data_IF_546204803032
#
_entry.id   IF_546204803032
#
_cell.length_a   1.000
_cell.length_b   1.000
_cell.length_c   1.000
_cell.angle_alpha   90.00
_cell.angle_beta   90.00
_cell.angle_gamma   90.00
#
_symmetry.space_group_name_H-M   'P 1'
#
loop_
_entity.id
_entity.type
_entity.pdbx_description
1 polymer ?
#
# COMPACT_ATOMS: atom_id res chain seq x y z
N UNK A 1 -38.12 21.29 29.57
CA UNK A 1 -39.14 20.86 27.83
C UNK A 1 -38.17 20.39 27.17
N UNK A 2 -37.74 19.29 26.95
CA UNK A 2 -37.01 18.78 25.81
C UNK A 2 -37.66 18.91 24.74
N UNK A 3 -36.83 19.62 23.60
CA UNK A 3 -37.91 19.80 21.91
C UNK A 3 -37.50 18.28 21.57
N UNK A 4 -38.82 17.51 21.33
CA UNK A 4 -38.43 16.11 20.19
C UNK A 4 -37.12 16.69 19.31
N UNK A 5 -36.43 16.11 19.41
CA UNK A 5 -35.12 15.72 18.15
C UNK A 5 -36.20 15.35 17.24
N UNK A 6 -36.64 15.70 15.83
CA UNK A 6 -37.46 14.72 14.74
C UNK A 6 -36.50 13.35 14.25
N UNK A 7 -37.56 12.78 14.15
CA UNK A 7 -36.81 11.34 13.72
C UNK A 7 -36.03 11.18 12.33
N UNK A 8 -34.85 11.02 13.03
CA UNK A 8 -33.61 10.36 11.70
C UNK A 8 -34.01 9.40 11.15
N UNK A 9 -34.72 9.52 9.04
CA UNK A 9 -34.71 8.98 8.31
C UNK A 9 -34.15 8.09 7.90
N UNK A 10 -33.87 6.91 9.08
CA UNK A 10 -32.94 5.84 8.73
C UNK A 10 -33.89 4.76 7.66
N UNK A 11 -32.96 4.26 6.60
CA UNK A 11 -33.33 3.22 6.22
C UNK A 11 -33.49 1.87 6.75
N UNK A 12 -34.34 0.70 6.53
CA UNK A 12 -34.32 0.01 7.47
C UNK A 12 -32.88 -0.70 7.67
N UNK A 13 -32.21 -0.44 6.28
CA UNK A 13 -30.88 -1.64 6.22
C UNK A 13 -30.07 -0.35 6.52
N UNK A 14 -30.04 0.85 6.54
CA UNK A 14 -28.80 1.84 6.97
C UNK A 14 -28.51 1.91 8.57
N UNK A 15 -29.56 1.10 9.22
CA UNK A 15 -29.05 0.55 10.58
C UNK A 15 -28.34 0.06 10.80
N UNK A 16 -28.05 -1.19 10.01
CA UNK A 16 -27.00 -2.11 9.82
C UNK A 16 -25.61 -1.76 9.94
N UNK A 17 -25.55 -0.16 9.32
CA UNK A 17 -24.23 0.84 9.08
C UNK A 17 -24.04 1.76 10.02
N UNK A 18 -24.88 1.65 11.40
CA UNK A 18 -24.68 2.69 12.09
C UNK A 18 -24.07 1.68 13.87
N UNK A 19 -23.65 0.57 13.75
CA UNK A 19 -22.60 0.49 14.66
C UNK A 19 -21.65 1.20 14.48
N UNK A 20 -21.77 2.24 15.44
CA UNK A 20 -20.17 3.27 15.60
C UNK A 20 -19.00 2.21 16.00
N UNK A 21 -18.68 1.89 15.20
CA UNK A 21 -17.17 1.19 15.04
C UNK A 21 -16.01 2.08 15.59
N UNK A 22 -15.49 2.11 15.90
CA UNK A 22 -14.18 3.33 16.26
C UNK A 22 -13.77 3.49 14.98
N UNK A 23 -12.92 4.68 14.79
CA UNK A 23 -12.72 4.90 13.05
C UNK A 23 -11.02 3.56 12.88
N UNK A 24 -10.51 3.28 14.20
CA UNK A 24 -9.54 2.18 14.19
C UNK A 24 -10.51 0.70 13.50
N UNK A 25 -11.30 0.28 14.83
CA UNK A 25 -12.27 -0.86 14.30
C UNK A 25 -12.59 -0.85 13.31
N UNK A 26 -12.67 0.28 12.40
CA UNK A 26 -13.16 0.30 11.13
C UNK A 26 -12.35 -0.32 10.13
N UNK A 27 -11.11 0.29 10.49
CA UNK A 27 -10.05 0.10 9.50
C UNK A 27 -9.28 -1.11 9.80
N UNK A 28 -9.62 -1.87 10.84
CA UNK A 28 -9.24 -3.27 10.75
C UNK A 28 -10.11 -4.02 10.35
N UNK A 29 -11.37 -3.65 10.33
CA UNK A 29 -12.22 -4.47 9.71
C UNK A 29 -11.94 -4.30 7.84
N UNK A 30 -11.84 -3.68 7.40
CA UNK A 30 -11.70 -2.94 6.01
C UNK A 30 -10.39 -4.08 5.70
N UNK A 31 -9.29 -3.74 6.34
CA UNK A 31 -8.00 -4.58 6.16
C UNK A 31 -7.88 -6.05 6.43
N UNK A 32 -8.94 -6.31 7.39
CA UNK A 32 -9.00 -7.90 7.06
C UNK A 32 -9.75 -8.29 6.14
N UNK A 33 -10.61 -7.64 6.04
CA UNK A 33 -11.92 -7.90 4.50
C UNK A 33 -10.55 -7.67 3.22
N UNK A 34 -9.69 -6.78 2.96
CA UNK A 34 -8.99 -6.82 1.76
C UNK A 34 -8.19 -8.33 1.80
N UNK A 35 -7.26 -8.39 3.28
CA UNK A 35 -6.27 -9.69 3.07
C UNK A 35 -7.08 -10.46 3.16
N UNK A 36 -8.52 -11.10 3.44
CA UNK A 36 -9.46 -12.20 2.88
C UNK A 36 -9.38 -12.44 1.67
N UNK A 37 -10.18 -11.22 0.67
CA UNK A 37 -10.26 -11.02 -0.49
C UNK A 37 -8.75 -11.32 -1.23
N UNK A 38 -7.64 -11.17 -1.06
CA UNK A 38 -6.35 -11.13 -1.50
C UNK A 38 -5.52 -12.62 -1.22
N UNK A 39 -6.20 -13.31 -0.24
CA UNK A 39 -5.69 -14.64 -0.01
C UNK A 39 -6.55 -15.27 -0.86
N UNK A 40 -8.07 -14.89 -0.99
CA UNK A 40 -8.92 -15.68 -1.96
C UNK A 40 -8.90 -15.94 -3.43
N UNK A 41 -7.91 -14.32 -4.11
CA UNK A 41 -7.41 -14.40 -5.41
C UNK A 41 -6.64 -15.04 -5.77
N UNK A 42 -5.47 -15.09 -4.93
CA UNK A 42 -4.25 -15.58 -4.62
C UNK A 42 -4.22 -17.09 -4.91
N UNK A 43 -5.46 -17.98 -4.27
CA UNK A 43 -5.72 -19.34 -4.32
C UNK A 43 -6.40 -19.69 -5.63
N UNK A 44 -7.24 -18.81 -5.87
CA UNK A 44 -8.06 -18.87 -7.19
C UNK A 44 -6.96 -18.58 -8.35
N UNK A 45 -6.08 -17.98 -8.57
CA UNK A 45 -5.15 -17.82 -9.22
C UNK A 45 -3.97 -19.08 -9.62
N UNK A 46 -3.70 -19.78 -8.44
CA UNK A 46 -3.12 -20.86 -8.03
C UNK A 46 -3.80 -22.13 -8.92
N UNK A 47 -5.41 -22.12 -8.60
CA UNK A 47 -6.10 -22.64 -8.60
C UNK A 47 -5.99 -23.24 -10.01
N UNK A 48 -6.89 -21.91 -10.95
CA UNK A 48 -6.55 -21.00 -12.55
C UNK A 48 -5.67 -21.92 -13.25
N UNK A 49 -4.72 -21.64 -12.75
CA UNK A 49 -3.15 -21.96 -13.33
C UNK A 49 -2.95 -23.47 -13.24
N UNK A 50 -3.59 -24.37 -12.24
CA UNK A 50 -3.22 -25.65 -12.28
C UNK A 50 -4.47 -26.25 -12.88
N UNK A 51 -4.83 -25.92 -13.79
CA UNK A 51 -6.23 -26.60 -14.13
C UNK A 51 -6.63 -26.51 -15.55
N UNK A 52 -7.59 -26.82 -15.76
CA UNK A 52 -7.96 -26.96 -17.79
C UNK A 52 -7.74 -25.63 -18.16
N UNK A 53 -8.48 -24.53 -17.37
CA UNK A 53 -7.99 -23.19 -17.65
C UNK A 53 -6.84 -22.55 -17.72
N UNK A 54 -5.88 -23.14 -17.17
CA UNK A 54 -4.62 -22.83 -17.58
C UNK A 54 -3.84 -21.86 -18.90
N UNK A 55 -4.64 -22.70 -19.93
CA UNK A 55 -3.89 -21.77 -20.97
C UNK A 55 -4.81 -20.60 -21.86
N UNK A 56 -6.31 -20.85 -21.18
CA UNK A 56 -7.12 -19.86 -21.23
C UNK A 56 -6.25 -18.56 -20.43
N UNK A 57 -6.12 -18.71 -19.46
CA UNK A 57 -5.85 -18.14 -18.16
C UNK A 57 -4.07 -17.25 -18.77
N UNK A 58 -3.36 -17.84 -19.44
CA UNK A 58 -2.20 -17.32 -20.08
C UNK A 58 -2.75 -16.99 -21.17
N UNK A 59 -3.62 -16.73 -22.00
CA UNK A 59 -3.67 -16.27 -23.17
C UNK A 59 -4.39 -15.19 -23.18
N UNK A 60 -5.41 -15.05 -22.20
CA UNK A 60 -6.11 -13.70 -21.35
C UNK A 60 -4.70 -12.66 -20.90
N UNK A 61 -4.09 -13.08 -20.18
CA UNK A 61 -3.04 -12.43 -19.67
C UNK A 61 -1.44 -12.14 -20.86
N UNK A 62 -1.47 -12.88 -21.73
CA UNK A 62 -1.02 -12.59 -22.85
C UNK A 62 -1.67 -11.34 -24.24
N UNK A 63 -2.71 -11.78 -24.13
CA UNK A 63 -3.39 -11.08 -25.15
C UNK A 63 -2.88 -9.08 -25.04
N UNK A 64 -2.54 -8.88 -26.24
CA UNK A 64 -2.33 -7.36 -26.63
C UNK A 64 -3.45 -6.49 -26.42
N UNK A 65 -3.23 -5.84 -25.61
CA UNK A 65 -4.23 -4.49 -25.38
C UNK A 65 -3.49 -3.36 -25.63
N UNK A 66 -3.68 -2.15 -27.02
CA UNK A 66 -3.47 -1.38 -27.25
C UNK A 66 -4.05 0.12 -27.19
N UNK A 67 -3.35 0.70 -26.88
CA UNK A 67 -4.06 2.10 -26.44
C UNK A 67 -3.65 3.29 -27.40
N UNK A 68 -3.69 4.26 -28.00
CA UNK A 68 -3.49 5.02 -28.96
C UNK A 68 -4.06 6.15 -30.16
N UNK A 69 -3.64 6.79 -30.86
CA UNK A 69 -4.10 7.18 -32.32
C UNK A 69 -3.14 7.27 -32.87
N UNK A 70 -4.03 7.80 -34.22
CA UNK A 70 -2.17 7.71 -35.21
C UNK A 70 -1.32 8.98 -35.25
N UNK A 71 -0.19 7.98 -34.95
CA UNK A 71 0.94 8.33 -34.75
C UNK A 71 1.40 8.09 -33.74
N UNK A 72 0.87 7.48 -32.70
CA UNK A 72 0.98 7.13 -31.13
C UNK A 72 0.20 5.78 -30.79
N UNK A 73 0.82 4.63 -30.55
CA UNK A 73 0.31 3.79 -30.32
C UNK A 73 1.04 2.83 -29.37
N UNK A 74 0.51 2.52 -28.16
CA UNK A 74 1.13 1.91 -26.98
C UNK A 74 0.44 0.75 -26.99
N UNK A 75 1.52 -0.32 -27.64
CA UNK A 75 0.83 -1.79 -27.39
C UNK A 75 1.34 -2.61 -26.42
N UNK A 76 0.91 -3.17 -25.32
CA UNK A 76 1.47 -3.90 -24.15
C UNK A 76 0.89 -4.92 -23.76
N UNK A 77 0.99 -6.14 -23.24
CA UNK A 77 0.14 -7.47 -22.74
C UNK A 77 -1.02 -6.90 -21.71
N UNK A 78 -1.77 -7.67 -21.67
CA UNK A 78 -2.69 -7.09 -20.62
C UNK A 78 -2.19 -7.14 -19.04
N UNK A 79 -1.07 -8.67 -18.82
CA UNK A 79 -0.52 -8.58 -17.80
C UNK A 79 0.51 -7.59 -17.80
N UNK A 80 1.13 -6.81 -18.21
CA UNK A 80 2.11 -5.53 -18.18
C UNK A 80 1.44 -4.05 -18.18
N UNK A 81 -0.17 -4.49 -18.71
CA UNK A 81 -0.97 -3.09 -18.46
C UNK A 81 -1.42 -3.25 -16.67
N UNK A 82 -1.62 -4.80 -16.39
CA UNK A 82 -2.07 -4.70 -15.09
C UNK A 82 -0.85 -4.76 -13.91
N UNK A 83 0.48 -4.82 -14.25
CA UNK A 83 1.91 -4.63 -13.87
C UNK A 83 1.87 -3.22 -13.18
N UNK A 84 2.03 -2.70 -14.73
CA UNK A 84 2.85 -1.44 -14.50
C UNK A 84 1.98 0.12 -14.36
N UNK A 85 0.74 -0.15 -14.82
CA UNK A 85 -0.67 0.67 -14.36
C UNK A 85 -1.03 0.29 -13.36
N UNK A 86 -1.67 -0.54 -12.79
CA UNK A 86 -2.57 -0.78 -11.93
C UNK A 86 -1.44 -0.34 -10.27
N UNK A 87 -0.06 -1.10 -10.54
CA UNK A 87 0.77 -0.55 -9.58
C UNK A 87 1.15 0.86 -9.58
N UNK A 88 0.80 1.47 -10.65
CA UNK A 88 1.39 3.24 -10.50
C UNK A 88 0.70 3.43 -9.49
N UNK A 89 -1.03 3.40 -9.84
CA UNK A 89 -1.85 3.48 -8.84
C UNK A 89 -1.81 2.70 -7.10
N UNK A 90 -1.14 1.82 -7.19
CA UNK A 90 -1.27 1.60 -5.60
C UNK A 90 0.19 1.95 -5.06
N UNK A 91 1.14 2.46 -6.06
CA UNK A 91 2.23 3.19 -5.62
C UNK A 91 2.08 4.89 -5.28
N UNK A 92 0.82 4.63 -6.10
CA UNK A 92 0.59 7.04 -5.91
C UNK A 92 -0.46 6.64 -4.16
N UNK A 93 -1.34 5.89 -3.53
CA UNK A 93 -1.47 5.28 -2.84
C UNK A 93 -0.25 5.42 -1.43
N UNK A 94 0.60 5.02 -1.50
CA UNK A 94 1.69 4.41 -0.87
C UNK A 94 2.27 5.85 -0.96
N UNK A 95 2.51 6.51 -2.02
CA UNK A 95 2.95 8.17 -2.00
C UNK A 95 2.26 8.79 -1.35
N UNK A 96 1.21 9.10 -1.23
CA UNK A 96 0.24 10.06 -0.69
C UNK A 96 0.49 9.65 1.20
N UNK A 97 0.57 8.36 1.14
CA UNK A 97 0.86 7.63 2.79
C UNK A 97 1.91 7.95 3.53
N UNK A 98 2.93 7.89 2.42
CA UNK A 98 4.61 8.09 2.90
C UNK A 98 4.68 9.61 2.98
N UNK A 99 3.99 10.45 2.09
CA UNK A 99 4.07 12.04 2.32
C UNK A 99 3.56 12.33 3.53
N UNK A 100 2.23 11.99 3.90
CA UNK A 100 1.81 12.16 5.05
C UNK A 100 2.53 11.93 6.21
N UNK A 101 3.21 10.71 6.54
CA UNK A 101 3.71 10.21 7.52
C UNK A 101 4.45 10.93 7.70
N UNK A 102 5.51 11.67 6.72
CA UNK A 102 6.84 12.41 6.81
C UNK A 102 6.23 13.58 7.22
N UNK A 103 5.50 14.25 6.93
CA UNK A 103 4.96 15.81 7.05
C UNK A 103 4.49 15.45 8.64
N UNK A 104 3.52 14.87 8.76
CA UNK A 104 2.30 15.30 9.75
C UNK A 104 2.07 13.67 10.73
N UNK A 105 2.86 12.66 10.17
CA UNK A 105 2.79 11.31 11.39
C UNK A 105 3.91 10.85 11.79
N UNK A 106 3.73 9.63 12.34
CA UNK A 106 4.75 8.84 12.94
C UNK A 106 6.39 9.50 12.38
N UNK A 107 6.91 9.61 11.40
CA UNK A 107 7.80 9.83 10.74
C UNK A 107 8.47 11.27 10.98
N UNK A 108 7.38 12.12 11.48
CA UNK A 108 7.60 13.41 11.23
C UNK A 108 8.14 13.71 13.10
N UNK A 109 8.15 13.16 13.58
CA UNK A 109 9.05 12.91 15.10
C UNK A 109 9.89 12.11 15.15
N UNK A 110 11.82 12.78 14.85
CA UNK A 110 12.97 11.57 14.68
C UNK A 110 13.23 10.92 15.72
N UNK A 111 12.54 11.26 17.07
CA UNK A 111 12.91 10.11 18.17
C UNK A 111 11.51 9.07 18.46
N UNK A 112 10.68 9.57 17.90
CA UNK A 112 9.84 8.42 17.78
C UNK A 112 9.53 7.46 16.46
N UNK A 113 10.10 8.06 15.29
CA UNK A 113 10.49 7.22 14.19
C UNK A 113 11.39 6.60 14.35
N UNK A 114 12.69 6.63 15.09
CA UNK A 114 14.09 5.86 15.28
C UNK A 114 13.69 4.45 15.27
N UNK A 115 12.67 4.20 16.29
CA UNK A 115 12.35 2.71 16.43
C UNK A 115 12.07 1.85 15.38
N UNK A 116 11.13 2.36 14.36
CA UNK A 116 10.46 1.95 13.34
C UNK A 116 11.50 1.75 12.46
N UNK A 117 11.92 2.82 11.93
CA UNK A 117 13.22 3.18 11.05
C UNK A 117 14.47 2.09 11.25
N UNK A 118 15.04 2.01 12.36
CA UNK A 118 16.26 1.00 12.38
C UNK A 118 15.63 -0.52 12.51
N UNK A 119 14.51 -0.65 12.80
CA UNK A 119 13.63 -1.61 12.79
C UNK A 119 13.63 -2.61 10.67
N UNK A 120 13.03 -1.63 10.04
CA UNK A 120 12.98 -1.42 8.65
C UNK A 120 14.44 -1.41 8.08
N UNK A 121 15.28 -0.85 8.43
CA UNK A 121 16.57 -0.79 7.51
C UNK A 121 17.19 -2.41 7.82
N UNK A 122 17.02 -3.09 9.41
CA UNK A 122 17.58 -3.93 9.59
C UNK A 122 17.06 -5.01 8.63
N UNK A 123 15.44 -5.28 8.71
CA UNK A 123 14.71 -5.73 8.26
C UNK A 123 14.55 -5.71 6.21
N UNK A 124 15.51 -4.80 5.90
CA UNK A 124 15.73 -4.70 4.23
C UNK A 124 17.02 -4.94 3.62
N UNK A 125 18.07 -4.64 5.33
CA UNK A 125 19.28 -5.29 4.86
C UNK A 125 19.78 -6.73 5.23
N UNK A 126 19.02 -6.72 5.94
CA UNK A 126 19.44 -8.60 6.30
C UNK A 126 19.03 -9.66 5.61
N UNK A 127 17.95 -9.59 4.99
CA UNK A 127 16.87 -10.24 4.03
C UNK A 127 17.51 -10.16 2.79
N UNK A 128 18.31 -9.13 2.28
CA UNK A 128 19.43 -8.94 0.86
C UNK A 128 20.37 -9.54 1.30
N UNK A 129 21.54 -9.38 2.07
CA UNK A 129 22.65 -9.88 2.85
C UNK A 129 22.42 -11.31 2.59
N UNK A 130 21.30 -12.11 2.91
CA UNK A 130 20.88 -13.60 2.89
C UNK A 130 21.04 -13.66 2.25
N UNK A 131 20.22 -13.44 0.75
CA UNK A 131 20.09 -13.50 -0.50
C UNK A 131 21.27 -13.65 -1.46
N UNK A 132 21.93 -12.11 -1.61
CA UNK A 132 23.42 -12.29 -2.02
C UNK A 132 24.59 -13.64 -1.75
N UNK A 133 24.46 -13.93 -0.10
CA UNK A 133 25.26 -15.01 0.18
C UNK A 133 24.47 -16.54 -0.41
N UNK A 134 23.62 -16.76 -1.01
CA UNK A 134 23.07 -17.81 -1.42
C UNK A 134 23.19 -17.91 -2.88
N UNK A 135 22.73 -16.36 -3.86
CA UNK A 135 23.18 -15.99 -5.31
C UNK A 135 24.17 -14.69 -5.25
N UNK A 136 25.50 -15.43 -4.90
CA UNK A 136 26.71 -14.78 -4.97
C UNK A 136 26.98 -14.03 -6.71
N UNK A 137 26.48 -14.55 -7.62
CA UNK A 137 26.90 -13.98 -9.01
C UNK A 137 25.82 -14.77 -9.87
N UNK A 138 25.85 -14.28 -12.03
CA UNK A 138 24.75 -14.80 -12.48
C UNK A 138 23.45 -14.21 -12.36
N UNK A 139 22.52 -14.92 -13.21
CA UNK A 139 21.27 -14.19 -13.41
C UNK A 139 20.85 -13.88 -12.51
N UNK A 140 20.95 -15.41 -11.24
CA UNK A 140 20.37 -15.35 -10.02
C UNK A 140 20.86 -14.30 -9.23
N UNK A 141 21.65 -13.14 -9.50
CA UNK A 141 21.63 -12.28 -8.40
C UNK A 141 20.66 -11.31 -8.48
N UNK A 142 20.87 -11.01 -10.27
CA UNK A 142 19.16 -9.69 -10.33
C UNK A 142 18.11 -10.11 -9.16
N UNK A 143 17.55 -10.82 -8.90
CA UNK A 143 16.32 -10.78 -7.64
C UNK A 143 16.60 -10.45 -6.21
N UNK A 144 18.40 -9.79 -5.80
CA UNK A 144 18.12 -9.47 -4.48
C UNK A 144 17.55 -8.61 -3.92
N UNK A 145 16.81 -7.98 -4.62
CA UNK A 145 15.83 -6.99 -4.24
C UNK A 145 14.07 -7.84 -3.11
N UNK A 146 14.19 -9.05 -4.02
CA UNK A 146 13.01 -9.25 -3.93
C UNK A 146 12.18 -9.46 -2.67
N UNK A 147 13.64 -10.30 -1.63
CA UNK A 147 13.30 -10.44 0.31
C UNK A 147 13.16 -8.89 1.11
N UNK A 148 13.76 -7.94 -0.11
CA UNK A 148 13.16 -6.59 1.17
C UNK A 148 12.00 -6.52 0.84
N UNK A 149 11.04 -6.67 0.50
CA UNK A 149 9.76 -6.37 0.77
C UNK A 149 8.56 -6.95 1.54
N UNK A 150 7.89 -6.24 1.82
CA UNK A 150 6.79 -6.74 2.85
C UNK A 150 5.42 -6.29 2.22
N UNK A 151 4.39 -7.12 2.12
CA UNK A 151 2.83 -7.07 1.84
C UNK A 151 2.30 -6.58 3.06
N UNK A 152 2.29 -5.61 3.07
CA UNK A 152 1.03 -4.46 4.10
C UNK A 152 -0.40 -5.32 4.31
N UNK A 153 -1.19 -5.49 3.33
CA UNK A 153 -2.69 -5.57 3.54
C UNK A 153 -2.83 -7.02 3.99
N UNK A 154 -1.78 -7.81 3.46
CA UNK A 154 -1.62 -9.46 4.24
C UNK A 154 -0.94 -9.64 5.75
N UNK A 155 -0.06 -8.74 5.82
CA UNK A 155 0.95 -8.52 6.96
C UNK A 155 -0.45 -8.09 7.82
N UNK A 156 -1.24 -6.87 7.84
CA UNK A 156 -1.85 -6.32 8.46
C UNK A 156 -3.58 -6.81 8.22
N UNK A 157 -3.82 -7.77 7.51
CA UNK A 157 -4.91 -8.96 7.00
C UNK A 157 -4.76 -10.24 8.45
N UNK A 158 -3.77 -10.45 8.33
CA UNK A 158 -3.48 -11.62 9.38
C UNK A 158 -3.08 -11.08 10.62
N UNK A 159 -2.73 -10.27 10.92
CA UNK A 159 -2.68 -9.40 12.09
C UNK A 159 -3.69 -9.48 13.03
N UNK A 160 -4.77 -8.83 11.83
CA UNK A 160 -5.95 -8.50 12.52
C UNK A 160 -7.18 -9.71 12.64
N UNK A 161 -6.87 -10.93 12.31
CA UNK A 161 -7.56 -11.73 12.70
C UNK A 161 -7.25 -12.71 13.87
N UNK A 162 -5.92 -11.94 14.86
CA UNK A 162 -5.86 -11.83 16.33
C UNK A 162 -6.93 -11.02 17.01
N UNK A 163 -7.44 -9.96 16.60
CA UNK A 163 -8.34 -9.30 16.89
C UNK A 163 -7.95 -8.66 18.47
N UNK A 164 -8.14 -8.93 19.52
CA UNK A 164 -8.08 -7.90 21.11
C UNK A 164 -6.68 -8.53 21.30
N UNK A 165 -6.58 -9.96 21.36
CA UNK A 165 -4.92 -10.35 21.06
C UNK A 165 -3.99 -9.25 21.40
N UNK A 166 -3.55 -8.62 20.62
CA UNK A 166 -2.73 -8.10 20.31
C UNK A 166 -3.02 -6.45 20.77
N UNK A 167 -1.71 -6.01 21.10
CA UNK A 167 -1.91 -4.28 21.44
C UNK A 167 -2.12 -3.78 20.22
N UNK A 168 -2.90 -2.74 20.06
CA UNK A 168 -3.02 -1.69 18.60
C UNK A 168 -1.74 -1.12 18.49
N UNK A 169 -0.73 -0.90 19.25
CA UNK A 169 0.36 -0.15 19.18
C UNK A 169 1.22 -1.18 18.11
N UNK A 170 1.22 -2.18 17.99
CA UNK A 170 1.74 -3.55 17.23
C UNK A 170 1.20 -3.02 16.07
N UNK A 171 0.06 -3.01 15.68
CA UNK A 171 -0.90 -2.64 14.15
C UNK A 171 0.44 -1.28 13.50
N UNK A 172 0.08 -0.10 14.31
CA UNK A 172 0.82 0.79 14.38
C UNK A 172 2.54 0.85 14.03
N UNK A 173 3.20 0.19 14.67
CA UNK A 173 4.44 -0.24 14.57
C UNK A 173 4.83 -0.97 13.36
N UNK A 174 3.79 -1.84 12.77
CA UNK A 174 4.10 -3.00 11.77
C UNK A 174 3.89 -1.88 10.25
N UNK A 175 2.57 -1.06 10.35
CA UNK A 175 2.29 -0.10 9.00
C UNK A 175 3.88 0.61 9.53
N UNK A 176 4.29 1.41 10.39
CA UNK A 176 5.17 2.18 10.11
C UNK A 176 6.89 1.06 9.63
N UNK A 177 6.94 0.12 10.50
CA UNK A 177 7.91 -0.48 9.64
C UNK A 177 7.62 -0.75 7.93
N UNK A 178 6.57 -1.20 7.47
CA UNK A 178 6.54 -1.59 6.36
C UNK A 178 6.59 -0.50 5.53
N UNK A 179 5.87 0.54 5.63
CA UNK A 179 6.22 2.26 4.92
C UNK A 179 7.20 2.51 4.56
N UNK A 180 8.50 2.27 5.40
CA UNK A 180 9.90 2.65 5.59
C UNK A 180 10.17 2.00 4.81
N UNK A 181 10.38 -0.06 4.46
CA UNK A 181 10.44 -0.92 3.70
C UNK A 181 9.73 -0.35 2.23
N UNK A 182 8.82 -0.12 2.43
CA UNK A 182 7.96 0.50 0.70
C UNK A 182 9.21 1.39 -0.06
N UNK A 183 8.94 2.19 1.18
CA UNK A 183 10.16 3.90 0.44
C UNK A 183 11.30 3.12 0.11
N UNK A 184 11.70 2.12 1.02
CA UNK A 184 13.60 1.64 0.54
C UNK A 184 13.33 0.96 -0.93
N UNK A 185 12.77 -0.28 -0.79
CA UNK A 185 12.05 -0.85 -1.86
C UNK A 185 11.67 -0.01 -3.52
N UNK A 186 11.35 1.15 -2.63
CA UNK A 186 11.34 2.11 -4.36
C UNK A 186 12.25 2.37 -4.41
N UNK A 187 13.02 2.98 -3.74
CA UNK A 187 14.25 3.63 -3.94
C UNK A 187 15.50 2.33 -4.53
N UNK A 188 15.42 1.25 -4.32
CA UNK A 188 16.19 0.29 -4.92
C UNK A 188 15.67 0.40 -6.41
N UNK A 189 14.55 0.00 -6.81
CA UNK A 189 13.99 -0.48 -7.95
C UNK A 189 13.96 0.69 -8.66
N UNK A 190 14.21 2.18 -8.30
CA UNK A 190 14.41 3.02 -9.26
C UNK A 190 15.64 3.09 -9.71
N UNK A 191 16.77 2.75 -8.28
CA UNK A 191 18.27 3.15 -8.77
C UNK A 191 18.95 1.76 -9.88
N UNK A 192 18.53 0.43 -9.39
CA UNK A 192 19.42 -0.79 -9.88
C UNK A 192 18.27 -1.87 -10.67
N UNK A 193 17.04 -1.34 -10.55
CA UNK A 193 16.21 -1.89 -11.75
C UNK A 193 15.64 -1.65 -13.13
N UNK A 194 16.55 -0.19 -12.80
CA UNK A 194 15.95 0.89 -14.22
C UNK A 194 17.10 0.46 -15.33
N UNK A 195 15.85 -0.24 -17.08
CA UNK A 195 16.80 -0.45 -18.11
C UNK A 195 16.99 1.11 -18.87
N UNK A 196 17.34 0.74 -20.20
CA UNK A 196 18.00 1.23 -21.09
C UNK A 196 17.35 2.64 -21.06
N UNK A 197 18.16 4.04 -20.59
CA UNK A 197 17.77 5.32 -20.21
C UNK A 197 17.58 5.98 -21.61
N UNK A 198 16.23 6.40 -21.88
CA UNK A 198 15.94 7.37 -23.21
C UNK A 198 15.96 8.17 -22.65
N UNK A 199 17.04 9.48 -23.07
CA UNK A 199 17.37 10.35 -22.77
C UNK A 199 15.83 11.54 -23.02
N UNK A 200 15.29 11.64 -23.86
CA UNK A 200 14.47 12.53 -24.77
C UNK A 200 12.65 12.06 -23.59
N UNK A 201 12.94 10.65 -23.64
CA UNK A 201 11.58 10.40 -22.66
C UNK A 201 12.02 10.71 -21.25
N UNK A 202 13.70 10.81 -20.73
CA UNK A 202 13.71 11.37 -19.28
C UNK A 202 13.73 12.63 -19.22
N UNK A 203 13.56 13.71 -20.26
CA UNK A 203 14.15 15.01 -20.38
C UNK A 203 12.22 15.54 -20.29
N UNK A 204 11.42 14.60 -20.59
CA UNK A 204 9.79 15.22 -20.79
C UNK A 204 9.49 14.58 -19.28
N UNK A 205 9.90 13.53 -18.34
CA UNK A 205 9.79 13.13 -17.48
C UNK A 205 10.12 14.50 -16.52
N UNK A 206 11.00 15.27 -16.18
CA UNK A 206 11.52 15.96 -16.00
C UNK A 206 10.70 17.46 -16.11
N UNK A 207 10.80 17.51 -17.20
CA UNK A 207 9.34 19.01 -17.32
C UNK A 207 8.00 18.72 -17.05
N UNK A 208 7.72 17.70 -16.72
CA UNK A 208 6.49 17.47 -16.96
C UNK A 208 6.32 17.63 -15.32
N UNK A 209 7.01 16.74 -14.57
CA UNK A 209 7.48 16.56 -12.88
C UNK A 209 8.03 18.22 -12.20
N UNK A 210 8.45 18.81 -13.43
CA UNK A 210 9.06 20.58 -12.94
C UNK A 210 7.30 21.26 -13.30
N UNK A 211 6.37 21.23 -14.06
CA UNK A 211 5.25 21.98 -14.11
C UNK A 211 3.95 21.14 -12.76
N UNK A 212 4.28 20.09 -12.47
CA UNK A 212 3.61 19.64 -11.26
C UNK A 212 3.80 20.03 -10.18
N UNK A 213 5.41 20.15 -10.29
CA UNK A 213 5.77 21.29 -8.41
C UNK A 213 5.27 22.51 -8.93
N UNK A 214 5.56 23.26 -10.34
CA UNK A 214 4.98 24.49 -10.42
C UNK A 214 3.38 24.94 -9.91
N UNK A 215 2.75 23.85 -10.21
CA UNK A 215 1.24 23.84 -9.92
C UNK A 215 1.32 23.75 -8.50
N UNK A 216 1.86 23.37 -7.70
CA UNK A 216 1.87 22.89 -6.20
C UNK A 216 2.29 24.49 -5.70
N UNK A 217 3.70 24.94 -6.18
CA UNK A 217 4.13 25.70 -5.62
C UNK A 217 3.16 26.89 -5.73
N UNK A 218 2.32 27.21 -7.28
CA UNK A 218 0.92 28.36 -7.53
C UNK A 218 -0.26 28.09 -6.73
N UNK A 219 -0.44 26.92 -5.83
CA UNK A 219 -1.18 27.01 -4.32
C UNK A 219 -2.53 25.99 -5.61
N UNK A 220 -2.82 25.50 -6.81
CA UNK A 220 -3.14 24.75 -7.47
C UNK A 220 -3.84 23.90 -6.25
N UNK A 221 -4.74 23.79 -5.77
CA UNK A 221 -5.50 22.66 -5.07
C UNK A 221 -6.18 21.72 -5.62
N UNK A 222 -6.30 21.84 -6.71
CA UNK A 222 -7.66 21.07 -7.64
C UNK A 222 -6.94 19.79 -7.73
N UNK A 223 -7.28 18.47 -7.49
CA UNK A 223 -6.42 17.09 -8.24
C UNK A 223 -6.56 16.98 -9.56
N UNK A 224 -7.64 17.74 -10.48
CA UNK A 224 -7.38 16.97 -11.84
C UNK A 224 -6.61 17.52 -12.36
N UNK A 225 -5.75 18.82 -12.67
CA UNK A 225 -4.78 19.37 -13.58
C UNK A 225 -3.55 18.07 -12.90
N UNK A 226 -3.42 17.64 -11.60
CA UNK A 226 -2.70 16.68 -11.42
C UNK A 226 -2.67 14.85 -12.12
N UNK A 227 -3.61 14.91 -11.81
CA UNK A 227 -4.12 13.39 -12.51
C UNK A 227 -4.07 13.19 -13.96
N UNK A 228 -4.60 14.52 -14.79
CA UNK A 228 -3.93 14.66 -15.86
C UNK A 228 -2.27 14.67 -16.20
N UNK A 229 -1.65 15.34 -15.81
CA UNK A 229 -0.15 15.57 -15.94
C UNK A 229 0.70 13.73 -15.36
N UNK A 230 -0.37 13.72 -14.29
CA UNK A 230 0.47 12.09 -13.76
C UNK A 230 0.10 11.38 -14.88
N UNK A 231 -0.63 11.21 -15.87
CA UNK A 231 -1.05 9.98 -16.77
C UNK A 231 -0.31 10.76 -17.71
N UNK A 232 0.87 11.61 -18.01
CA UNK A 232 1.59 12.04 -19.46
C UNK A 232 2.81 11.66 -18.30
N UNK A 233 3.09 12.12 -17.11
CA UNK A 233 4.44 11.31 -16.39
C UNK A 233 4.58 10.29 -16.27
N UNK A 234 3.19 9.37 -16.33
CA UNK A 234 3.15 7.86 -16.32
C UNK A 234 3.77 7.12 -17.66
N UNK A 235 3.40 7.92 -18.86
CA UNK A 235 3.52 7.41 -20.54
C UNK A 235 5.06 8.10 -20.59
N UNK A 236 5.92 9.08 -19.94
CA UNK A 236 6.85 9.18 -20.42
C UNK A 236 7.81 8.30 -19.57
N UNK A 237 7.26 8.55 -18.15
CA UNK A 237 8.21 7.23 -18.10
C UNK A 237 7.93 5.83 -18.25
N UNK A 238 7.28 5.05 -19.13
CA UNK A 238 7.03 3.42 -19.43
C UNK A 238 8.11 4.19 -21.08
N UNK A 239 7.84 4.89 -21.49
CA UNK A 239 9.17 5.11 -22.89
C UNK A 239 10.08 5.64 -22.22
N UNK A 240 10.52 6.06 -21.04
CA UNK A 240 12.38 6.52 -20.72
C UNK A 240 13.22 5.49 -20.38
N UNK A 241 12.42 3.93 -20.15
CA UNK A 241 13.28 3.24 -19.10
C UNK A 241 13.17 2.67 -17.87
N UNK A 242 13.14 4.32 -17.24
CA UNK A 242 12.13 3.97 -15.97
C UNK A 242 11.07 3.65 -15.31
N UNK A 243 11.15 3.00 -14.79
CA UNK A 243 9.94 2.59 -13.78
C UNK A 243 8.42 2.89 -14.07
N UNK A 244 7.64 2.87 -14.80
CA UNK A 244 6.06 3.10 -14.49
C UNK A 244 5.55 3.43 -13.41
N UNK A 245 5.70 2.63 -12.93
CA UNK A 245 5.29 2.72 -11.30
C UNK A 245 5.67 4.12 -10.29
N UNK A 246 6.83 4.22 -11.02
CA UNK A 246 7.74 5.54 -10.10
C UNK A 246 6.81 6.75 -10.22
N UNK A 247 6.19 6.98 -11.34
CA UNK A 247 5.23 8.03 -11.52
C UNK A 247 4.07 8.49 -10.47
N UNK A 248 3.01 7.45 -9.92
CA UNK A 248 2.33 7.58 -9.22
C UNK A 248 3.07 7.73 -7.35
N UNK A 249 4.51 7.83 -7.12
CA UNK A 249 5.27 8.44 -6.23
C UNK A 249 5.22 9.54 -6.55
N UNK A 250 6.26 10.42 -7.58
CA UNK A 250 6.43 12.30 -7.92
C UNK A 250 5.22 12.07 -7.79
N UNK A 251 3.95 12.11 -8.55
CA UNK A 251 2.39 12.50 -8.26
C UNK A 251 2.14 12.63 -7.03
N UNK A 252 2.46 11.51 -6.42
CA UNK A 252 1.89 12.09 -5.05
C UNK A 252 2.84 13.09 -4.17
N UNK A 253 4.28 13.42 -4.16
CA UNK A 253 4.88 14.18 -3.68
C UNK A 253 3.93 15.46 -4.41
N UNK A 254 4.10 15.31 -5.21
CA UNK A 254 3.73 16.97 -6.00
C UNK A 254 2.17 17.54 -5.41
N UNK A 255 1.35 16.58 -5.04
CA UNK A 255 0.05 17.32 -4.73
C UNK A 255 -0.21 17.68 -3.22
N UNK A 256 -1.05 18.77 -3.59
CA UNK A 256 -0.82 19.80 -1.77
C UNK A 256 -1.17 18.87 -0.71
N UNK A 257 -0.73 19.48 0.19
CA UNK A 257 -0.90 18.65 2.16
C UNK A 257 -1.31 19.83 2.84
N UNK A 258 -1.78 21.09 1.94
CA UNK A 258 -2.01 22.28 3.31
C UNK A 258 -3.39 22.35 2.43
N UNK A 259 -4.12 22.05 4.02
CA UNK A 259 -5.80 22.37 3.57
C UNK A 259 -6.16 24.24 3.51
N UNK A 260 -7.03 24.57 2.92
CA UNK A 260 -7.65 25.81 2.74
C UNK A 260 -7.98 27.05 4.17
N UNK A 261 -8.62 26.13 4.81
CA UNK A 261 -9.00 26.82 5.78
C UNK A 261 -8.32 26.64 7.00
N UNK A 262 -7.91 27.25 7.62
CA UNK A 262 -7.74 27.51 9.09
C UNK A 262 -8.51 26.55 10.10
N UNK A 263 -8.14 25.81 11.30
CA UNK A 263 -9.12 25.18 11.30
C UNK A 263 -10.23 26.27 12.88
N UNK A 264 -9.15 26.84 13.41
CA UNK A 264 -9.93 28.26 14.40
C UNK A 264 -10.72 29.01 13.31
N UNK A 265 -10.45 29.98 12.35
CA UNK A 265 -10.96 30.32 11.30
C UNK A 265 -12.44 29.49 10.75
N UNK A 266 -12.29 28.38 10.29
CA UNK A 266 -13.63 27.58 10.05
C UNK A 266 -14.47 27.26 11.34
N UNK A 267 -13.98 27.15 12.50
CA UNK A 267 -15.18 26.69 13.96
C UNK A 267 -16.12 28.30 13.96
N UNK A 268 -15.36 29.25 13.83
CA UNK A 268 -15.82 30.34 13.77
C UNK A 268 -17.34 30.87 12.90
N UNK A 269 -16.21 30.25 11.56
CA UNK A 269 -17.75 30.50 10.51
C UNK A 269 -18.67 29.22 10.53
N UNK A 270 -18.48 28.05 10.92
CA UNK A 270 -19.39 27.37 11.37
C UNK A 270 -20.52 28.04 12.07
N UNK A 271 -20.30 28.11 13.40
CA UNK A 271 -21.02 28.89 14.42
C UNK A 271 -22.31 30.39 13.64
N UNK A 272 -21.50 30.73 12.77
CA UNK A 272 -22.32 31.70 11.49
C UNK A 272 -23.23 31.06 11.17
N UNK A 273 -22.81 29.80 10.34
CA UNK A 273 -23.28 28.82 9.03
C UNK A 273 -24.72 28.25 9.54
N UNK A 274 -24.57 27.65 10.92
CA UNK A 274 -25.59 27.20 11.71
C UNK A 274 -26.76 27.95 12.17
N UNK A 275 -26.07 29.54 12.41
CA UNK A 275 -27.39 30.46 12.69
C UNK A 275 -27.94 30.80 11.62
N UNK A 276 -27.18 30.66 9.93
CA UNK A 276 -28.03 30.85 9.08
C UNK A 276 -29.38 29.66 9.21
N UNK A 277 -28.81 28.39 8.77
CA UNK A 277 -29.54 26.75 8.78
C UNK A 277 -30.78 27.08 9.62
N UNK A 278 -30.24 27.48 11.16
CA UNK A 278 -31.43 27.93 11.79
C UNK A 278 -32.34 28.67 11.09
N UNK A 279 -31.90 30.03 10.68
CA UNK A 279 -32.99 30.51 10.30
C UNK A 279 -33.51 30.25 9.44
N UNK A 280 -32.87 29.62 7.81
CA UNK A 280 -33.59 28.92 6.73
C UNK A 280 -34.53 28.34 7.22
N UNK A 281 -34.24 27.29 8.43
CA UNK A 281 -35.08 26.04 8.67
C UNK A 281 -36.56 26.41 9.13
N UNK A 282 -36.30 27.51 10.18
CA UNK A 282 -37.52 28.71 10.77
C UNK A 282 -38.67 28.93 9.60
N UNK A 283 -38.18 29.57 8.59
CA UNK A 283 -38.83 29.93 7.49
C UNK A 283 -40.00 28.61 6.54
N UNK A 284 -38.84 27.40 6.09
CA UNK A 284 -39.53 26.52 5.43
C UNK A 284 -38.96 24.96 6.00
N UNK A 285 -39.54 24.09 6.83
CA UNK A 285 -38.86 22.85 7.48
C UNK A 285 -38.69 21.73 6.28
N UNK A 286 -39.51 21.71 5.24
CA UNK A 286 -39.17 20.64 4.18
C UNK A 286 -37.98 20.99 3.37
N UNK A 287 -36.56 20.73 4.11
CA UNK A 287 -35.57 20.13 3.42
C UNK A 287 -35.94 20.67 1.60
N UNK A 288 -36.96 19.68 0.95
CA UNK A 288 -36.63 19.54 -0.94
C UNK A 288 -37.74 20.73 -1.57
N UNK A 289 -38.17 21.71 -0.50
CA UNK A 289 -38.61 22.56 -0.83
C UNK A 289 -38.03 24.38 -0.56
N UNK A 290 -36.84 23.79 0.52
CA UNK A 290 -35.90 25.46 0.92
C UNK A 290 -35.09 25.20 0.09
N UNK A 291 -34.64 26.11 -0.98
CA UNK A 291 -33.88 26.18 -1.41
C UNK A 291 -32.37 26.87 -0.72
N UNK A 292 -32.98 27.71 0.16
CA UNK A 292 -32.21 28.20 1.38
C UNK A 292 -31.12 27.36 1.92
N UNK A 293 -32.18 26.67 2.90
CA UNK A 293 -31.60 25.35 3.76
C UNK A 293 -30.86 24.60 2.96
N UNK A 294 -31.11 24.50 1.63
CA UNK A 294 -30.01 23.69 1.16
C UNK A 294 -28.45 23.80 0.78
N UNK A 295 -28.73 25.37 0.03
CA UNK A 295 -27.19 25.84 -0.33
C UNK A 295 -26.88 26.22 0.65
N UNK A 296 -27.55 26.55 2.12
CA UNK A 296 -26.42 26.56 3.35
C UNK A 296 -26.34 25.18 3.79
N UNK A 297 -26.29 23.99 4.11
CA UNK A 297 -26.14 22.90 3.70
C UNK A 297 -24.81 22.47 3.09
N UNK A 298 -24.76 22.60 1.70
CA UNK A 298 -24.09 22.41 0.84
C UNK A 298 -22.81 23.71 1.29
N UNK A 299 -23.34 24.68 1.24
CA UNK A 299 -22.11 25.45 2.01
C UNK A 299 -21.09 25.28 2.86
N UNK A 300 -21.71 24.65 3.82
CA UNK A 300 -21.19 23.99 5.09
C UNK A 300 -20.73 22.82 4.85
N UNK A 301 -20.93 21.95 3.50
CA UNK A 301 -20.42 20.62 3.67
C UNK A 301 -19.27 20.85 2.72
N UNK A 302 -19.41 21.82 1.58
CA UNK A 302 -18.05 22.58 0.94
C UNK A 302 -17.01 23.17 1.81
N UNK A 303 -17.36 23.98 2.59
CA UNK A 303 -16.91 24.06 3.72
C UNK A 303 -15.69 22.97 4.89
N UNK A 304 -16.53 21.85 5.10
CA UNK A 304 -15.82 21.28 5.57
C UNK A 304 -15.00 20.49 4.63
N UNK A 305 -15.01 20.31 3.57
CA UNK A 305 -13.80 19.75 2.46
C UNK A 305 -12.84 20.11 2.63
N UNK A 306 -13.39 21.49 2.62
CA UNK A 306 -11.89 22.87 2.39
C UNK A 306 -10.87 22.91 3.92
N UNK A 307 -11.52 22.51 4.78
CA UNK A 307 -9.95 21.96 5.76
C UNK A 307 -9.08 21.00 6.11
N UNK A 308 -9.63 20.07 4.56
CA UNK A 308 -8.89 18.87 4.62
C UNK A 308 -8.16 19.22 3.42
N UNK A 309 -6.41 18.94 3.47
CA UNK A 309 -5.38 18.46 2.66
C UNK A 309 -6.04 17.68 1.29
N UNK A 310 -5.63 18.43 -0.20
CA UNK A 310 -6.17 17.43 -1.11
C UNK A 310 -5.36 15.95 -1.33
N UNK A 311 -4.71 15.93 -0.40
CA UNK A 311 -3.80 14.65 -0.62
C UNK A 311 -4.29 14.09 0.20
N UNK A 312 -4.75 14.22 1.18
CA UNK A 312 -5.61 13.43 2.65
C UNK A 312 -7.21 12.98 1.51
N UNK A 313 -7.54 13.89 1.08
CA UNK A 313 -8.85 13.51 0.28
C UNK A 313 -9.18 12.15 -0.52
N UNK A 314 -7.55 12.58 -1.47
CA UNK A 314 -7.22 11.18 -2.55
C UNK A 314 -7.02 10.02 -2.07
N UNK A 315 -5.72 9.94 -0.58
CA UNK A 315 -5.43 8.71 -0.41
C UNK A 315 -6.74 8.07 0.49
N UNK A 316 -7.69 8.53 1.21
CA UNK A 316 -9.11 8.22 1.20
C UNK A 316 -9.87 7.38 0.66
N UNK A 317 -10.35 7.94 -0.42
CA UNK A 317 -10.79 8.26 -1.70
C UNK A 317 -10.44 6.94 -2.56
N UNK A 318 -8.70 6.89 -2.45
CA UNK A 318 -7.97 6.08 -3.50
C UNK A 318 -7.72 4.64 -2.61
N UNK A 319 -8.01 4.57 -1.38
CA UNK A 319 -7.20 3.26 -0.41
C UNK A 319 -8.31 1.87 -0.86
N UNK A 320 -9.81 2.40 -1.11
CA UNK A 320 -10.54 1.35 -0.94
C UNK A 320 -10.81 0.60 -2.68
N UNK A 321 -10.34 1.62 -3.62
CA UNK A 321 -10.06 1.10 -5.04
C UNK A 321 -8.90 0.18 -4.78
N UNK A 322 -8.14 0.39 -4.37
CA UNK A 322 -6.35 0.16 -3.86
C UNK A 322 -6.89 -1.38 -3.64
N UNK A 323 -7.19 -1.57 -2.39
CA UNK A 323 -7.58 -2.90 -1.66
C UNK A 323 -8.45 -3.66 -2.15
N UNK A 324 -9.61 -3.21 -2.36
CA UNK A 324 -10.33 -4.24 -3.03
C UNK A 324 -10.51 -4.55 -4.53
N UNK A 325 -9.54 -3.94 -5.58
CA UNK A 325 -9.83 -4.12 -6.78
C UNK A 325 -8.27 -3.90 -7.30
N UNK A 326 -7.42 -3.09 -6.93
CA UNK A 326 -6.07 -3.39 -7.49
C UNK A 326 -5.28 -4.18 -7.26
N UNK A 327 -5.31 -4.62 -5.92
CA UNK A 327 -3.74 -5.57 -5.50
C UNK A 327 -4.32 -6.96 -5.94
N UNK A 328 -6.06 -7.12 -5.68
CA UNK A 328 -6.85 -8.44 -5.68
C UNK A 328 -6.34 -8.52 -7.02
N UNK A 329 -6.95 -8.07 -8.33
CA UNK A 329 -6.19 -7.70 -9.69
C UNK A 329 -5.04 -8.63 -10.20
N UNK A 330 -3.93 -7.57 -9.43
CA UNK A 330 -2.55 -7.87 -9.45
C UNK A 330 -2.11 -9.03 -8.67
N UNK A 331 -2.88 -9.29 -7.75
CA UNK A 331 -2.11 -10.81 -7.49
C UNK A 331 -2.78 -11.71 -8.61
N UNK A 332 -4.39 -11.80 -8.97
CA UNK A 332 -4.86 -12.88 -9.74
C UNK A 332 -3.71 -12.51 -10.75
N UNK A 333 -3.31 -12.21 -11.50
CA UNK A 333 -2.77 -12.14 -12.42
C UNK A 333 -1.24 -12.31 -12.48
N UNK A 334 -0.73 -12.38 -11.26
CA UNK A 334 0.44 -12.47 -11.22
C UNK A 334 0.99 -13.97 -10.14
N UNK A 335 -0.07 -14.27 -8.75
CA UNK A 335 0.22 -15.65 -8.03
C UNK A 335 -0.32 -17.23 -8.68
N UNK A 336 -0.71 -16.73 -9.98
CA UNK A 336 -0.73 -17.89 -10.89
C UNK A 336 0.47 -18.66 -11.25
N UNK A 337 0.90 -19.75 -10.77
CA UNK A 337 1.83 -20.35 -10.65
C UNK A 337 1.61 -21.73 -10.62
N UNK A 338 2.14 -22.15 -12.16
CA UNK A 338 2.14 -23.89 -12.68
C UNK A 338 3.25 -24.44 -11.60
N UNK A 339 2.24 -25.63 -10.76
CA UNK A 339 3.08 -26.49 -10.16
C UNK A 339 2.93 -27.57 -10.66
N UNK A 340 3.75 -27.76 -11.42
CA UNK A 340 4.74 -30.08 -11.24
C UNK A 340 5.28 -30.34 -10.57
N UNK A 341 4.09 -31.27 -9.62
CA UNK A 341 4.75 -31.93 -8.61
C UNK A 341 5.90 -32.49 -8.90
N UNK A 342 6.29 -33.08 -10.02
CA UNK A 342 7.43 -34.08 -10.18
C UNK A 342 8.73 -32.95 -10.15
N UNK A 343 8.97 -31.82 -10.56
CA UNK A 343 9.61 -31.09 -10.65
C UNK A 343 9.50 -29.48 -9.38
N UNK A 344 8.59 -29.90 -7.98
CA UNK A 344 8.36 -28.96 -6.91
C UNK A 344 9.83 -29.26 -6.30
N UNK A 345 10.12 -30.20 -5.96
CA UNK A 345 10.82 -30.63 -4.60
C UNK A 345 12.59 -29.71 -5.66
N UNK A 346 12.83 -29.64 -7.21
CA UNK A 346 13.78 -28.98 -7.67
C UNK A 346 13.50 -27.67 -7.38
N UNK A 347 12.44 -27.03 -7.42
CA UNK A 347 12.04 -25.66 -7.45
C UNK A 347 12.28 -25.02 -5.81
N UNK A 348 12.19 -25.57 -4.90
CA UNK A 348 11.86 -25.67 -4.01
C UNK A 348 13.55 -25.46 -3.34
N UNK A 349 14.67 -26.52 -4.24
CA UNK A 349 15.97 -26.39 -3.68
C UNK A 349 17.22 -25.10 -5.08
N UNK A 350 15.70 -24.60 -4.89
CA UNK A 350 16.49 -24.12 -6.36
C UNK A 350 17.18 -22.54 -5.52
N UNK A 351 18.40 -22.18 -6.18
CA UNK A 351 19.07 -21.55 -5.33
C UNK A 351 18.04 -20.08 -4.76
N UNK A 352 17.55 -19.31 -6.01
CA UNK A 352 16.65 -18.38 -6.10
C UNK A 352 15.57 -18.16 -5.26
N UNK A 353 14.77 -19.46 -5.43
CA UNK A 353 13.52 -20.00 -4.24
C UNK A 353 14.32 -20.00 -2.82
N UNK A 354 15.05 -20.67 -2.57
CA UNK A 354 15.79 -20.83 -1.44
C UNK A 354 16.34 -19.51 -0.67
N UNK A 355 16.90 -18.63 -1.48
CA UNK A 355 17.48 -17.25 -1.21
C UNK A 355 16.23 -16.24 -0.94
N UNK A 356 15.21 -16.29 -1.32
CA UNK A 356 14.36 -15.69 -1.09
C UNK A 356 13.29 -16.73 0.19
N UNK A 357 13.49 -17.57 0.24
CA UNK A 357 12.62 -18.10 1.43
C UNK A 357 13.63 -17.49 2.84
N UNK A 358 14.70 -17.83 2.33
CA UNK A 358 15.64 -17.50 3.86
C UNK A 358 15.30 -16.37 3.94
N UNK A 359 15.93 -15.39 2.96
CA UNK A 359 15.67 -14.08 3.28
C UNK A 359 14.49 -13.29 3.79
N UNK A 360 13.18 -13.96 3.37
CA UNK A 360 12.21 -13.42 3.67
C UNK A 360 11.49 -14.20 5.05
N UNK A 361 12.15 -14.88 5.61
CA UNK A 361 11.78 -16.00 6.90
C UNK A 361 12.37 -15.95 7.71
N UNK A 362 14.11 -16.44 7.58
CA UNK A 362 14.87 -15.70 8.55
C UNK A 362 15.03 -14.54 8.78
N UNK A 363 15.58 -13.65 7.58
CA UNK A 363 16.27 -12.26 7.32
C UNK A 363 15.17 -11.19 7.72
N UNK A 364 14.15 -11.47 7.50
CA UNK A 364 13.02 -10.27 8.11
C UNK A 364 12.86 -10.49 9.36
N UNK A 365 13.38 -11.75 10.38
CA UNK A 365 12.83 -11.94 11.37
C UNK A 365 13.95 -11.83 12.34
N UNK A 366 15.39 -11.91 12.17
CA UNK A 366 16.62 -11.52 12.74
C UNK A 366 17.09 -9.85 12.02
N UNK A 367 16.45 -9.73 11.35
CA UNK A 367 16.98 -8.52 10.52
C UNK A 367 15.70 -7.03 11.63
N UNK A 368 14.16 -7.53 11.48
CA UNK A 368 13.76 -6.46 12.11
C UNK A 368 13.44 -7.04 13.56
N UNK A 369 13.82 -7.92 14.56
CA UNK A 369 13.75 -8.40 16.02
C UNK A 369 15.01 -8.07 16.38
N UNK A 370 15.78 -8.83 15.73
CA UNK A 370 17.23 -8.73 15.75
C UNK A 370 18.60 -7.45 15.68
N UNK A 371 17.81 -6.71 14.58
CA UNK A 371 18.73 -5.45 15.02
C UNK A 371 18.16 -4.43 15.80
N UNK A 372 16.84 -4.57 16.33
CA UNK A 372 15.99 -3.59 17.10
C UNK A 372 16.34 -4.28 18.36
N UNK A 373 16.26 -5.02 18.56
CA UNK A 373 17.09 -5.63 19.93
C UNK A 373 18.38 -4.92 20.45
N UNK A 374 19.20 -5.11 19.63
CA UNK A 374 20.49 -4.84 19.46
C UNK A 374 20.66 -3.20 19.73
N UNK A 375 19.75 -2.11 18.59
CA UNK A 375 19.70 -0.91 19.04
C UNK A 375 18.73 -0.45 20.29
N UNK A 376 17.86 -1.22 20.78
CA UNK A 376 17.35 -0.79 22.49
C UNK A 376 18.84 -1.10 23.42
N UNK A 377 19.24 -2.47 23.36
CA UNK A 377 20.33 -2.69 23.89
C UNK A 377 21.80 -1.52 24.37
N UNK A 378 21.94 -0.68 22.81
CA UNK A 378 22.95 -0.20 22.73
C UNK A 378 22.80 1.50 23.11
N UNK A 379 21.19 1.56 23.66
CA UNK A 379 20.42 2.79 23.80
C UNK A 379 20.38 3.81 22.71
N UNK A 380 20.08 3.00 21.43
CA UNK A 380 20.46 4.37 20.49
C UNK A 380 18.91 4.54 20.33
N UNK A 381 17.52 3.41 20.97
CA UNK A 381 15.89 3.60 20.72
C UNK A 381 15.42 3.01 21.65
N UNK A 382 14.04 3.15 22.38
CA UNK A 382 13.28 3.04 23.03
C UNK A 382 12.55 2.29 22.40
N UNK A 383 12.03 0.63 23.06
CA UNK A 383 10.75 -0.02 22.94
C UNK A 383 9.74 0.81 23.26
N UNK A 384 8.51 0.88 22.08
CA UNK A 384 7.12 1.71 22.45
C UNK A 384 6.58 1.29 23.27
N UNK A 385 6.08 1.88 24.23
CA UNK A 385 5.07 1.90 25.67
C UNK A 385 3.84 0.59 25.38
N UNK A 386 4.34 -0.70 26.05
CA UNK A 386 3.12 -1.57 25.84
C UNK A 386 3.28 -2.33 25.08
N UNK A 387 4.89 -2.32 24.62
CA UNK A 387 5.35 -3.31 23.46
C UNK A 387 6.22 -4.22 24.26
N UNK A 388 6.42 -5.66 23.29
CA UNK A 388 7.61 -6.43 24.36
C UNK A 388 8.16 -6.99 22.85
N UNK A 389 9.35 -7.53 23.61
CA UNK A 389 10.27 -8.39 22.22
C UNK A 389 9.63 -10.00 21.89
N UNK A 390 8.52 -10.06 22.44
CA UNK A 390 7.77 -11.37 21.77
C UNK A 390 6.96 -10.90 20.79
N UNK A 391 6.07 -9.50 21.15
CA UNK A 391 5.65 -8.33 20.04
C UNK A 391 6.08 -8.26 19.02
N UNK A 392 7.36 -7.63 19.35
CA UNK A 392 8.21 -7.58 17.85
C UNK A 392 8.95 -8.87 16.84
N UNK A 393 9.17 -10.03 17.52
CA UNK A 393 9.62 -11.29 17.31
C UNK A 393 8.32 -11.41 16.13
N UNK A 394 7.09 -11.62 16.78
CA UNK A 394 6.16 -12.03 15.99
C UNK A 394 5.52 -10.85 14.75
N UNK A 395 6.02 -9.50 15.04
CA UNK A 395 5.57 -8.53 14.10
C UNK A 395 6.58 -8.66 12.92
N UNK A 396 7.69 -9.39 13.06
CA UNK A 396 9.26 -9.70 12.62
C UNK A 396 8.74 -10.35 11.37
N UNK A 397 8.01 -11.57 11.87
CA UNK A 397 7.67 -12.69 11.45
C UNK A 397 6.36 -12.09 10.23
N UNK A 398 5.45 -11.66 10.62
CA UNK A 398 4.79 -11.07 10.02
C UNK A 398 5.33 -10.18 8.50
N UNK A 399 6.12 -9.51 9.00
CA UNK A 399 6.94 -9.17 8.20
C UNK A 399 7.43 -9.60 6.97
N UNK A 400 8.06 -11.12 7.42
CA UNK A 400 8.37 -11.89 6.08
C UNK A 400 7.30 -12.07 5.17
N UNK A 401 6.16 -11.57 5.51
CA UNK A 401 4.91 -11.77 4.34
C UNK A 401 5.11 -10.62 3.13
N UNK A 402 6.50 -11.29 2.16
CA UNK A 402 6.41 -10.29 1.03
C UNK A 402 5.57 -10.36 -0.16
N UNK A 403 4.41 -11.17 -0.44
CA UNK A 403 3.61 -11.60 -1.03
C UNK A 403 3.31 -10.60 -2.78
N UNK A 404 2.50 -9.99 -2.28
CA UNK A 404 2.35 -9.03 -3.46
C UNK A 404 3.39 -8.28 -4.15
N UNK A 405 4.49 -7.67 -3.08
CA UNK A 405 5.15 -6.71 -3.36
C UNK A 405 6.61 -7.14 -3.79
N UNK A 406 6.88 -8.55 -2.73
CA UNK A 406 8.09 -9.43 -3.74
C UNK A 406 7.54 -10.17 -4.72
N UNK A 407 6.49 -10.42 -5.32
CA UNK A 407 6.17 -10.82 -6.59
C UNK A 407 6.27 -9.56 -7.69
N UNK A 408 6.03 -8.35 -7.14
CA UNK A 408 6.22 -7.68 -7.84
C UNK A 408 7.54 -7.16 -8.19
N UNK A 409 8.56 -7.10 -7.10
CA UNK A 409 9.79 -6.89 -7.35
C UNK A 409 10.15 -7.85 -8.17
N UNK A 410 9.94 -9.28 -8.21
CA UNK A 410 10.38 -10.24 -9.00
C UNK A 410 10.19 -10.41 -10.10
N UNK A 411 8.86 -9.61 -10.87
CA UNK A 411 8.60 -9.44 -12.09
C UNK A 411 9.79 -8.25 -12.40
N UNK A 412 9.96 -7.43 -11.45
CA UNK A 412 11.38 -6.15 -12.35
C UNK A 412 12.60 -6.82 -12.03
N UNK A 413 12.98 -7.64 -11.31
CA UNK A 413 14.59 -8.06 -11.39
C UNK A 413 14.63 -9.62 -12.13
N UNK A 414 13.47 -10.11 -12.27
CA UNK A 414 14.02 -11.35 -13.61
C UNK A 414 13.02 -11.05 -14.96
N UNK A 415 13.37 -9.68 -15.70
CA UNK A 415 12.89 -9.47 -16.84
C UNK A 415 13.04 -9.99 -17.92
N UNK A 416 12.74 -10.92 -18.94
CA UNK A 416 13.00 -11.88 -19.69
C UNK A 416 14.17 -13.14 -18.89
N UNK A 417 13.44 -13.50 -18.09
CA UNK A 417 13.83 -14.62 -17.41
C UNK A 417 12.66 -15.42 -16.50
N UNK A 418 11.96 -16.26 -17.41
CA UNK A 418 10.87 -17.00 -17.01
C UNK A 418 10.91 -18.20 -15.86
N UNK A 419 12.00 -18.67 -16.55
CA UNK A 419 12.11 -19.56 -15.24
C UNK A 419 12.87 -19.11 -13.86
N UNK A 420 13.82 -18.15 -13.62
CA UNK A 420 13.89 -17.65 -12.25
C UNK A 420 12.61 -17.19 -11.44
N UNK A 421 12.30 -16.18 -12.53
CA UNK A 421 10.85 -15.42 -12.01
C UNK A 421 9.80 -16.51 -11.38
N UNK A 422 9.62 -18.02 -12.04
CA UNK A 422 9.01 -18.96 -11.60
C UNK A 422 9.33 -19.98 -10.26
N UNK A 423 10.87 -19.66 -10.19
CA UNK A 423 11.80 -20.23 -8.86
C UNK A 423 11.44 -18.72 -7.79
N UNK A 424 11.13 -17.54 -7.95
CA UNK A 424 11.66 -16.67 -7.16
C UNK A 424 9.49 -16.58 -6.88
N UNK A 425 8.86 -16.78 -7.68
CA UNK A 425 7.28 -16.40 -7.28
C UNK A 425 7.25 -17.95 -6.25
N UNK A 426 7.51 -18.98 -6.54
CA UNK A 426 7.85 -20.06 -5.46
C UNK A 426 8.17 -19.77 -4.55
N UNK A 427 9.16 -19.52 -4.33
CA UNK A 427 10.12 -19.08 -2.76
C UNK A 427 9.55 -17.96 -1.98
N UNK A 428 8.59 -16.96 -2.57
CA UNK A 428 7.82 -15.86 -2.15
C UNK A 428 6.73 -16.34 -1.74
N UNK A 429 5.77 -17.40 -2.16
CA UNK A 429 5.05 -17.73 -1.90
C UNK A 429 5.08 -19.10 -0.68
N UNK A 430 6.18 -20.08 -0.41
CA UNK A 430 6.66 -20.76 0.44
C UNK A 430 6.86 -19.75 1.38
N UNK A 431 7.94 -18.65 1.81
CA UNK A 431 8.20 -18.22 2.40
C UNK A 431 6.95 -17.41 3.04
N UNK A 432 6.11 -16.86 2.59
CA UNK A 432 4.86 -15.68 3.26
C UNK A 432 3.88 -17.10 3.79
N UNK A 433 3.57 -18.06 3.58
CA UNK A 433 3.02 -18.78 3.94
C UNK A 433 3.68 -19.29 5.71
N UNK A 434 5.23 -19.47 5.21
CA UNK A 434 5.57 -20.14 6.57
C UNK A 434 5.65 -19.04 8.07
N UNK A 435 6.06 -17.88 6.59
CA UNK A 435 6.27 -16.34 8.20
C UNK A 435 4.64 -15.96 8.46
N UNK A 436 4.11 -16.23 7.56
CA UNK A 436 2.11 -15.73 8.15
C UNK A 436 1.46 -16.99 9.21
N UNK A 437 1.84 -18.19 8.66
CA UNK A 437 1.26 -19.14 9.89
C UNK A 437 2.36 -19.00 11.04
N UNK A 438 3.73 -19.24 11.14
CA UNK A 438 4.66 -18.94 12.54
C UNK A 438 4.45 -17.82 12.84
N UNK A 439 3.92 -16.13 12.77
CA UNK A 439 4.13 -15.16 13.03
C UNK A 439 2.76 -15.30 13.83
N UNK A 440 1.39 -16.01 13.16
CA UNK A 440 0.04 -15.54 13.92
C UNK A 440 0.14 -16.77 14.73
N UNK A 441 0.85 -17.90 14.90
CA UNK A 441 0.74 -18.91 16.00
C UNK A 441 1.98 -18.35 17.00
N UNK A 442 2.97 -17.53 16.70
CA UNK A 442 3.79 -17.09 17.70
C UNK A 442 2.48 -15.93 18.69
N UNK A 443 2.10 -15.15 17.95
CA UNK A 443 1.45 -13.69 18.73
C UNK A 443 0.14 -14.76 18.93
N UNK A 444 -0.43 -15.61 18.67
CA UNK A 444 -1.75 -16.10 19.54
C UNK A 444 -1.30 -16.94 20.42
N UNK A 445 0.14 -17.38 21.02
CA UNK A 445 0.76 -18.05 22.05
C UNK A 445 0.96 -16.91 23.08
N UNK A 446 2.00 -15.83 22.63
CA UNK A 446 2.75 -15.54 23.38
C UNK A 446 1.65 -13.78 23.59
N UNK A 447 0.76 -13.39 22.98
CA UNK A 447 0.09 -12.56 23.01
C UNK A 447 -0.94 -12.74 24.25
N UNK A 448 -0.98 -12.12 25.48
CA UNK A 448 -1.60 -11.99 26.81
C UNK A 448 -3.30 -11.35 26.19
N UNK A 449 -4.78 -12.24 26.33
CA UNK A 449 -5.86 -11.51 26.20
C UNK A 449 -5.84 -10.49 27.38
N UNK A 450 -5.96 -9.62 26.93
CA UNK A 450 -6.44 -8.42 27.92
C UNK A 450 -7.61 -8.83 28.85
N UNK A 451 -7.43 -9.13 30.41
CA UNK A 451 -8.83 -9.29 30.99
C UNK A 451 -9.63 -8.20 31.01
N UNK A 452 -11.27 -8.52 30.52
CA UNK A 452 -12.18 -7.51 29.96
C UNK A 452 -12.68 -6.73 30.99
#
# INVERSE_FOLDING_TARGET
MRKKIKKEYIAPWEKAFDRVLTPLDAFIHRQTTSGILLMLCAIVAIYIANSQWSEAYQNILKMPFTIGFPGFLLSKSLHHWINDGLMALFFFVVGLELKREILVGELSDLKQAMFPIIAAVGGMVVPVLIYMSINPGGDDFDGWGIPMATDIAFALGALALLGNRIPKKLLIFLVAVAIVDDLGAVTVIALFYTETISMPALAMVVAVAGILITLNFGGIRRPLPYILLGVVLWVAMLKSGVHATLAGIILAFTIPMHPKYDPVRFLVHINVLIGQIRRAYKNEENIIKNDELRARIRALGKGVRLTQAPAQILERDMHMPVAYFIIPVFSLANAGIPIDWSSFSSMVIHPVSMGIAFGLFFGKLIGIAGVSWIAVKLGLTSLPQGLNFKHISGAALMGGIGFTMSIFIAELGFPNQPENLLMAKTGILIASFLAGISGFLWLYFTAEKPEE
#
